data_IF_577912808685
#
_entry.id   IF_577912808685
#
_cell.length_a   1.000
_cell.length_b   1.000
_cell.length_c   1.000
_cell.angle_alpha   90.00
_cell.angle_beta   90.00
_cell.angle_gamma   90.00
#
_symmetry.space_group_name_H-M   'P 1'
#
loop_
_entity.id
_entity.type
_entity.pdbx_description
1 polymer ?
#
# COMPACT_ATOMS: atom_id res chain seq x y z
N UNK A 1 9.14 -13.27 -4.40
CA UNK A 1 7.89 -13.27 -4.18
C UNK A 1 6.79 -13.82 -5.16
N UNK A 2 6.10 -14.76 -5.71
CA UNK A 2 5.27 -15.22 -6.63
C UNK A 2 3.73 -14.84 -6.36
N UNK A 3 3.60 -15.73 -4.99
CA UNK A 3 2.58 -15.54 -3.87
C UNK A 3 1.77 -14.34 -3.91
N UNK A 4 2.68 -13.24 -3.16
CA UNK A 4 2.68 -12.02 -2.62
C UNK A 4 2.05 -11.47 -3.69
N UNK A 5 2.82 -11.25 -5.10
CA UNK A 5 2.05 -10.40 -5.98
C UNK A 5 1.03 -11.02 -6.10
N UNK A 6 0.62 -12.54 -6.25
CA UNK A 6 -0.70 -12.71 -6.86
C UNK A 6 -1.72 -12.79 -6.04
N UNK A 7 -1.45 -12.60 -5.00
CA UNK A 7 -2.35 -12.12 -3.31
C UNK A 7 -3.02 -10.70 -3.54
N UNK A 8 -1.72 -9.69 -3.71
CA UNK A 8 -2.05 -8.44 -4.17
C UNK A 8 -2.96 -8.02 -4.97
N UNK A 9 -2.79 -8.60 -6.76
CA UNK A 9 -3.85 -8.97 -7.74
C UNK A 9 -4.95 -8.90 -7.55
N UNK A 10 -5.30 -9.66 -6.69
CA UNK A 10 -6.71 -10.38 -6.05
C UNK A 10 -7.41 -9.18 -4.90
N UNK A 11 -6.50 -8.38 -4.48
CA UNK A 11 -6.95 -7.69 -3.28
C UNK A 11 -7.09 -6.48 -4.03
N UNK A 12 -6.59 -5.88 -5.28
CA UNK A 12 -6.27 -4.79 -5.93
C UNK A 12 -7.97 -4.92 -7.29
N UNK A 13 -8.17 -6.24 -7.64
CA UNK A 13 -9.09 -6.24 -8.20
C UNK A 13 -10.45 -6.13 -7.21
N UNK A 14 -10.14 -6.70 -5.99
CA UNK A 14 -11.62 -6.44 -5.06
C UNK A 14 -11.29 -4.93 -4.47
N UNK A 15 -10.51 -3.87 -4.98
CA UNK A 15 -10.64 -2.60 -4.64
C UNK A 15 -10.19 -2.25 -3.05
N UNK A 16 -9.64 -3.34 -2.68
CA UNK A 16 -9.06 -3.22 -0.76
C UNK A 16 -7.90 -2.47 -1.09
N UNK A 17 -8.22 -0.70 -0.26
CA UNK A 17 -7.51 -0.23 0.33
C UNK A 17 -6.18 -0.66 1.24
N UNK A 18 -4.96 -0.83 0.58
CA UNK A 18 -3.86 -1.39 1.15
C UNK A 18 -2.48 -0.03 1.62
N UNK A 19 -1.73 -0.35 2.51
CA UNK A 19 -0.55 -0.06 2.49
C UNK A 19 0.43 -1.18 3.19
N UNK A 20 1.26 -0.88 2.53
CA UNK A 20 2.77 -2.18 2.49
C UNK A 20 4.07 -1.53 3.96
N UNK A 21 4.32 -1.96 4.26
CA UNK A 21 5.15 -1.46 5.25
C UNK A 21 6.70 -2.03 5.28
N UNK A 22 7.51 -1.04 4.68
CA UNK A 22 8.94 -1.37 4.15
C UNK A 22 9.90 -2.08 5.46
N UNK A 23 9.98 -3.21 5.61
CA UNK A 23 11.05 -3.48 6.84
C UNK A 23 12.18 -3.13 6.70
N UNK A 24 12.67 -2.91 5.26
CA UNK A 24 13.99 -3.29 4.91
C UNK A 24 15.27 -2.37 5.59
N UNK A 25 16.04 -2.21 6.50
CA UNK A 25 16.73 -1.92 7.13
C UNK A 25 18.50 -1.92 6.60
N UNK A 26 19.24 -0.50 6.81
CA UNK A 26 20.39 -0.61 6.71
C UNK A 26 20.82 -0.08 5.20
N UNK A 27 22.14 0.07 4.49
CA UNK A 27 22.64 0.49 3.23
C UNK A 27 22.01 -0.59 2.02
N UNK A 28 21.46 -1.54 2.08
CA UNK A 28 21.34 -2.23 0.82
C UNK A 28 19.62 -2.48 1.05
N UNK A 29 18.81 -2.33 0.25
CA UNK A 29 17.14 -1.89 0.21
C UNK A 29 17.11 -3.01 -1.53
N UNK A 30 16.22 -3.86 -1.24
CA UNK A 30 15.70 -4.84 -2.47
C UNK A 30 14.75 -4.00 -3.05
N UNK A 31 13.99 -3.31 -2.14
CA UNK A 31 13.14 -2.46 -3.11
C UNK A 31 11.48 -3.13 -2.84
N UNK A 32 11.37 -4.71 -2.49
CA UNK A 32 10.95 -5.69 -2.30
C UNK A 32 9.09 -4.38 -2.20
N UNK A 33 8.85 -3.63 -1.05
CA UNK A 33 7.87 -3.18 -0.53
C UNK A 33 7.06 -2.52 -1.78
N UNK A 34 8.46 -1.69 -2.23
CA UNK A 34 7.98 -0.94 -3.39
C UNK A 34 7.00 -1.33 -4.70
N UNK A 35 7.55 -2.47 -5.17
CA UNK A 35 6.97 -3.35 -6.40
C UNK A 35 5.50 -4.14 -5.39
N UNK A 36 5.40 -4.16 -4.31
CA UNK A 36 4.09 -4.96 -3.97
C UNK A 36 3.56 -4.39 -3.32
N UNK A 37 3.42 -2.68 -3.16
CA UNK A 37 2.64 -1.90 -2.95
C UNK A 37 1.89 -1.13 -4.73
N UNK A 38 3.15 -1.38 -5.34
CA UNK A 38 2.54 -0.83 -7.00
C UNK A 38 1.25 -1.43 -7.40
N UNK A 39 1.57 -3.49 -6.99
CA UNK A 39 0.74 -4.08 -7.41
C UNK A 39 -0.73 -4.00 -6.72
N UNK A 40 -0.55 -3.25 -5.30
CA UNK A 40 -2.03 -3.15 -4.63
C UNK A 40 -2.49 -2.49 -5.01
N UNK A 41 -2.20 -1.34 -5.72
CA UNK A 41 -2.37 0.02 -6.22
C UNK A 41 -2.47 0.82 -4.89
N UNK A 42 -1.16 1.15 -3.62
CA UNK A 42 -1.41 1.19 -2.29
C UNK A 42 0.15 2.24 -2.25
N UNK A 43 0.25 2.38 -0.81
CA UNK A 43 1.54 3.29 -0.58
C UNK A 43 2.47 2.29 -0.07
N UNK A 44 3.27 2.76 -0.18
CA UNK A 44 4.63 1.56 0.72
C UNK A 44 5.43 3.01 1.80
N UNK A 45 6.00 2.55 2.89
CA UNK A 45 6.05 3.35 4.57
C UNK A 45 6.96 2.29 4.64
N UNK A 46 8.22 3.40 5.48
CA UNK A 46 9.00 2.75 5.82
C UNK A 46 9.05 2.48 7.17
N UNK A 47 9.51 1.83 8.05
CA UNK A 47 9.69 1.48 9.54
C UNK A 47 10.31 2.78 10.23
N UNK A 48 11.17 3.52 9.63
CA UNK A 48 11.62 4.93 10.03
C UNK A 48 10.90 6.33 10.24
N UNK A 49 9.67 6.13 8.98
CA UNK A 49 8.86 7.18 9.18
C UNK A 49 7.34 6.53 10.15
N UNK A 50 7.29 5.29 10.30
CA UNK A 50 6.39 4.71 11.54
C UNK A 50 6.64 5.13 12.79
N UNK A 51 7.61 5.31 12.84
CA UNK A 51 8.56 6.08 13.87
C UNK A 51 8.20 7.24 14.53
N UNK A 52 8.29 7.99 13.33
CA UNK A 52 8.12 10.03 13.60
C UNK A 52 6.53 10.13 13.84
N UNK A 53 5.79 9.57 13.19
CA UNK A 53 4.06 10.02 13.51
C UNK A 53 2.84 9.02 12.63
N UNK A 54 1.90 8.92 13.29
CA UNK A 54 0.97 8.22 12.96
C UNK A 54 0.55 7.72 11.73
N UNK A 55 1.04 6.19 11.74
CA UNK A 55 0.24 5.30 10.70
C UNK A 55 -1.46 5.25 9.99
N UNK A 56 -2.02 5.61 11.69
CA UNK A 56 -3.14 5.99 11.71
C UNK A 56 -4.15 7.18 11.20
N UNK A 57 -3.00 7.94 10.56
CA UNK A 57 -3.32 9.30 9.52
C UNK A 57 -3.52 8.30 8.34
N UNK A 58 -2.53 8.03 7.75
CA UNK A 58 -2.33 7.74 6.20
C UNK A 58 -3.20 6.67 6.07
N UNK A 59 -3.32 5.78 6.79
CA UNK A 59 -4.57 5.01 6.53
C UNK A 59 -5.76 5.12 6.29
N UNK A 60 -6.27 6.70 6.83
CA UNK A 60 -7.35 7.21 6.52
C UNK A 60 -7.40 7.62 5.63
N UNK A 61 -6.33 8.76 5.14
CA UNK A 61 -5.89 9.59 3.86
C UNK A 61 -6.02 8.13 2.53
N UNK A 62 -5.53 7.10 2.20
CA UNK A 62 -5.48 6.43 2.03
C UNK A 62 -6.94 5.59 1.24
N UNK A 63 -7.77 5.38 2.73
CA UNK A 63 -9.02 5.36 2.10
C UNK A 63 -9.94 5.89 1.67
N UNK A 64 -9.68 7.60 2.12
CA UNK A 64 -10.33 8.92 1.54
C UNK A 64 -9.85 8.71 -0.05
N UNK A 65 -8.86 8.64 -0.22
CA UNK A 65 -8.73 8.76 -1.83
C UNK A 65 -9.17 7.55 -2.81
N UNK A 66 -9.09 6.81 -2.47
CA UNK A 66 -9.72 5.09 -3.19
C UNK A 66 -11.81 5.39 -2.95
N UNK A 67 -12.03 5.96 -1.83
CA UNK A 67 -13.24 6.30 -1.86
C UNK A 67 -14.15 7.32 -2.75
N UNK A 68 -13.17 8.34 -3.16
CA UNK A 68 -13.84 9.00 -3.97
C UNK A 68 -13.72 8.27 -5.53
N UNK A 69 -12.94 7.44 -6.05
CA UNK A 69 -12.97 7.08 -7.11
C UNK A 69 -14.05 5.67 -7.71
N UNK A 70 -14.64 5.45 -6.32
CA UNK A 70 -15.97 4.53 -6.88
C UNK A 70 -16.98 4.76 -7.27
N UNK A 71 -17.16 6.48 -6.97
CA UNK A 71 -18.38 7.26 -7.05
C UNK A 71 -18.66 7.65 -8.26
N UNK A 72 -17.52 7.31 -9.17
CA UNK A 72 -17.55 7.50 -10.56
C UNK A 72 -18.10 6.48 -11.39
N UNK A 73 -18.06 4.75 -11.41
CA UNK A 73 -18.17 4.04 -12.35
C UNK A 73 -20.04 4.06 -12.35
N UNK A 74 -20.41 4.57 -11.12
CA UNK A 74 -22.17 4.04 -11.11
C UNK A 74 -23.38 5.31 -11.83
N UNK A 75 -22.46 6.19 -13.29
CA UNK A 75 -22.97 6.66 -14.31
C UNK A 75 -22.93 6.27 -15.32
#
# INVERSE_FOLDING_TARGET
LPLARRAAGLLAADGTASVVVDCEAGPVRLGLAGDLAGRLGGSAVTLDELRADALAGLVKDVRGGQGAATTRRAA
#
